data_IF_946675557371
#
_entry.id   IF_946675557371
#
_cell.length_a   1.000
_cell.length_b   1.000
_cell.length_c   1.000
_cell.angle_alpha   90.00
_cell.angle_beta   90.00
_cell.angle_gamma   90.00
#
_symmetry.space_group_name_H-M   'P 1'
#
loop_
_entity.id
_entity.type
_entity.pdbx_description
1 polymer ?
#
# COMPACT_ATOMS: atom_id res chain seq x y z
N UNK A 1 9.71 -16.62 34.39
CA UNK A 1 9.06 -17.29 33.14
C UNK A 1 9.84 -16.92 31.94
N UNK A 2 10.70 -18.28 31.54
CA UNK A 2 11.54 -17.96 30.10
C UNK A 2 11.06 -17.70 28.68
N UNK A 3 11.63 -16.56 28.09
CA UNK A 3 11.54 -16.42 27.28
C UNK A 3 12.58 -17.11 26.35
N UNK A 4 12.29 -17.74 25.53
CA UNK A 4 13.13 -18.35 24.63
C UNK A 4 12.51 -19.20 23.24
N UNK A 5 12.52 -18.60 22.52
CA UNK A 5 12.22 -18.96 20.74
C UNK A 5 12.17 -17.54 19.97
N UNK A 6 13.07 -17.09 19.47
CA UNK A 6 13.30 -15.84 18.56
C UNK A 6 13.83 -16.38 17.23
N UNK A 7 13.05 -16.35 16.84
CA UNK A 7 13.11 -17.96 15.21
C UNK A 7 13.96 -15.96 14.37
N UNK A 8 15.17 -15.75 14.46
CA UNK A 8 15.96 -14.66 13.78
C UNK A 8 15.67 -15.12 11.89
N UNK A 9 14.43 -14.64 11.47
CA UNK A 9 14.25 -15.21 9.97
C UNK A 9 15.13 -14.17 9.01
N UNK A 10 16.58 -14.50 8.37
CA UNK A 10 17.00 -13.68 7.33
C UNK A 10 16.72 -14.09 6.26
N UNK A 11 15.55 -13.33 6.25
CA UNK A 11 14.73 -13.35 4.43
C UNK A 11 15.82 -12.64 3.53
N UNK A 12 16.76 -13.84 3.03
CA UNK A 12 17.35 -13.48 1.80
C UNK A 12 16.83 -13.57 0.67
N UNK A 13 15.68 -12.14 0.77
CA UNK A 13 15.09 -12.01 -0.66
C UNK A 13 16.36 -11.51 -1.61
N UNK A 14 16.40 -12.44 -2.35
CA UNK A 14 16.87 -11.96 -3.82
C UNK A 14 15.94 -10.81 -3.86
N UNK A 15 16.97 -9.31 -4.00
CA UNK A 15 15.94 -8.20 -4.16
C UNK A 15 16.33 -8.77 -5.77
N UNK A 16 15.00 -9.47 -6.05
CA UNK A 16 14.88 -9.62 -7.88
C UNK A 16 14.84 -7.96 -8.49
N UNK A 17 16.21 -7.90 -9.09
CA UNK A 17 16.37 -6.40 -9.84
C UNK A 17 15.62 -6.38 -10.54
N UNK A 18 14.36 -5.70 -10.85
CA UNK A 18 13.28 -5.90 -10.97
C UNK A 18 14.05 -5.84 -12.77
N UNK A 19 13.48 -6.97 -13.26
CA UNK A 19 13.76 -7.42 -14.73
C UNK A 19 13.17 -7.14 -15.41
N UNK A 20 13.92 -5.88 -16.64
CA UNK A 20 13.59 -5.52 -17.37
C UNK A 20 12.39 -6.26 -18.21
N UNK A 21 11.17 -6.13 -17.54
CA UNK A 21 10.20 -6.32 -18.34
C UNK A 21 10.52 -5.69 -19.49
N UNK A 22 10.97 -5.76 -21.23
CA UNK A 22 10.85 -4.81 -22.14
C UNK A 22 9.49 -3.98 -21.88
N UNK A 23 9.79 -2.56 -21.74
CA UNK A 23 8.81 -1.52 -21.09
C UNK A 23 7.79 -1.49 -22.11
N UNK A 24 6.65 -2.31 -21.92
CA UNK A 24 5.43 -2.43 -22.82
C UNK A 24 5.12 -0.89 -22.43
N UNK A 25 5.15 -0.52 -21.07
CA UNK A 25 4.41 1.10 -20.90
C UNK A 25 6.08 1.63 -20.78
N UNK A 26 6.32 3.14 -21.93
CA UNK A 26 7.41 3.91 -21.62
C UNK A 26 7.69 4.61 -19.97
N UNK A 27 6.39 5.18 -19.80
CA UNK A 27 5.94 5.87 -18.81
C UNK A 27 5.48 5.74 -17.78
N UNK A 28 4.40 4.58 -17.70
CA UNK A 28 3.50 3.93 -16.94
C UNK A 28 4.15 2.51 -16.05
N UNK A 29 4.43 2.41 -14.41
CA UNK A 29 5.02 1.47 -13.83
C UNK A 29 3.82 1.58 -13.12
N UNK A 30 3.75 -0.33 -12.68
CA UNK A 30 2.65 -0.65 -11.66
C UNK A 30 3.40 -1.77 -10.66
N UNK A 31 3.64 -1.48 -9.41
CA UNK A 31 4.11 -2.57 -8.30
C UNK A 31 3.57 -3.87 -8.18
N UNK A 32 2.51 -3.68 -8.83
CA UNK A 32 1.86 -5.61 -9.33
C UNK A 32 2.23 -5.99 -10.85
N UNK A 33 2.49 -5.48 -12.15
CA UNK A 33 2.94 -6.10 -13.05
C UNK A 33 4.18 -6.65 -12.68
N UNK A 34 3.88 -8.00 -13.15
CA UNK A 34 4.90 -9.12 -12.53
C UNK A 34 4.39 -10.70 -13.44
N UNK A 35 5.28 -10.99 -14.80
CA UNK A 35 4.56 -11.88 -15.53
C UNK A 35 4.83 -13.15 -14.50
N UNK A 36 6.07 -13.27 -13.84
CA UNK A 36 6.10 -14.42 -12.84
C UNK A 36 5.15 -14.71 -12.18
N UNK A 37 4.13 -14.17 -11.28
CA UNK A 37 3.00 -14.03 -10.94
C UNK A 37 1.99 -14.08 -11.58
N UNK A 38 1.67 -14.22 -13.10
CA UNK A 38 0.92 -13.76 -14.15
C UNK A 38 -0.10 -12.12 -14.05
N UNK A 39 0.68 -11.35 -13.48
CA UNK A 39 -0.09 -9.78 -13.08
C UNK A 39 -1.18 -9.99 -12.26
N UNK A 40 -1.02 -10.65 -11.20
CA UNK A 40 -2.29 -11.26 -9.97
C UNK A 40 -1.98 -10.32 -9.11
N UNK A 41 -2.96 -9.78 -8.01
CA UNK A 41 -2.95 -9.08 -6.65
C UNK A 41 -3.83 -8.94 -6.06
N UNK A 42 -3.96 -10.03 -4.83
CA UNK A 42 -5.55 -10.34 -4.11
C UNK A 42 -5.69 -9.58 -2.65
N UNK A 43 -6.71 -9.58 -2.01
CA UNK A 43 -6.82 -9.41 -0.24
C UNK A 43 -6.32 -7.76 -0.19
N UNK A 44 -5.91 -7.63 0.94
CA UNK A 44 -5.64 -5.94 1.14
C UNK A 44 -4.85 -5.64 0.59
N UNK A 45 -3.68 -6.24 -0.64
CA UNK A 45 -2.37 -5.42 -0.95
C UNK A 45 -2.83 -4.50 -1.55
N UNK A 46 -1.70 -3.16 -1.39
CA UNK A 46 -1.58 -1.78 -2.05
C UNK A 46 -1.05 -2.32 -2.98
N UNK A 47 -1.50 -1.21 -4.17
CA UNK A 47 -0.72 -1.18 -5.66
C UNK A 47 -0.37 0.21 -5.52
N UNK A 48 0.92 0.50 -6.03
CA UNK A 48 1.31 1.63 -6.72
C UNK A 48 1.44 1.96 -7.94
N UNK A 49 0.65 2.64 -8.51
CA UNK A 49 1.20 3.27 -10.07
C UNK A 49 2.03 4.71 -9.95
N UNK A 50 2.90 4.63 -10.82
CA UNK A 50 3.55 5.46 -10.71
C UNK A 50 4.08 6.13 -12.31
N UNK A 51 3.85 7.11 -12.88
CA UNK A 51 3.70 7.94 -13.66
C UNK A 51 5.30 8.47 -13.86
N UNK A 52 6.05 8.09 -14.99
CA UNK A 52 7.74 8.86 -14.82
C UNK A 52 7.84 9.63 -16.14
N UNK A 53 6.99 10.67 -16.34
CA UNK A 53 6.94 11.65 -17.72
C UNK A 53 7.86 12.45 -17.84
N UNK A 54 9.03 12.74 -18.82
CA UNK A 54 9.90 13.62 -18.57
C UNK A 54 9.12 15.46 -19.00
N UNK A 55 8.10 14.87 -19.45
CA UNK A 55 7.01 15.84 -19.78
C UNK A 55 6.47 16.89 -18.21
N UNK A 56 6.01 15.96 -17.59
CA UNK A 56 5.54 16.62 -16.01
C UNK A 56 6.57 16.17 -14.95
N UNK A 57 7.71 16.13 -15.22
CA UNK A 57 8.51 16.23 -14.55
C UNK A 57 9.54 17.11 -13.69
N UNK A 58 8.74 18.44 -14.09
CA UNK A 58 9.17 19.27 -13.44
C UNK A 58 8.69 20.01 -12.08
N UNK A 59 9.52 20.13 -10.99
CA UNK A 59 8.94 20.52 -10.02
C UNK A 59 8.93 21.69 -9.09
N UNK A 60 9.33 22.85 -10.09
CA UNK A 60 9.07 23.85 -9.85
C UNK A 60 8.50 25.14 -10.97
N UNK A 61 7.83 24.28 -11.48
CA UNK A 61 6.73 24.96 -13.09
C UNK A 61 5.05 23.88 -12.34
N UNK A 62 4.28 24.48 -12.86
CA UNK A 62 3.10 24.32 -12.81
C UNK A 62 3.02 22.94 -14.18
N UNK A 63 2.62 21.89 -13.55
CA UNK A 63 2.07 20.47 -14.53
C UNK A 63 1.06 20.19 -14.02
N UNK A 64 0.06 19.87 -15.16
CA UNK A 64 -1.08 19.45 -14.69
C UNK A 64 -0.82 17.80 -14.72
N UNK A 65 -2.21 17.04 -13.75
CA UNK A 65 -2.12 16.25 -13.17
C UNK A 65 -1.99 14.82 -14.46
N UNK A 66 -1.11 13.98 -14.53
CA UNK A 66 -1.78 12.95 -15.01
C UNK A 66 -2.45 12.10 -15.48
N UNK A 67 -3.68 12.06 -16.55
CA UNK A 67 -4.55 11.37 -17.08
C UNK A 67 -4.68 10.21 -16.55
N UNK A 68 -4.69 9.15 -15.32
CA UNK A 68 -4.96 7.95 -15.03
C UNK A 68 -6.40 7.19 -14.42
N UNK A 69 -6.46 6.22 -14.97
CA UNK A 69 -7.63 5.59 -14.36
C UNK A 69 -7.64 3.91 -14.33
N UNK A 70 -8.51 3.86 -13.47
CA UNK A 70 -8.49 2.34 -13.04
C UNK A 70 -10.11 2.17 -13.38
N UNK A 71 -10.02 0.60 -14.38
CA UNK A 71 -11.31 0.61 -15.56
C UNK A 71 -12.06 1.82 -15.51
N UNK A 72 -11.53 2.89 -15.87
CA UNK A 72 -12.35 4.47 -16.19
C UNK A 72 -12.58 5.46 -15.14
N UNK A 73 -12.58 4.44 -14.41
CA UNK A 73 -12.83 5.96 -13.33
C UNK A 73 -11.28 6.50 -12.88
N UNK A 74 -11.29 7.69 -12.46
CA UNK A 74 -10.46 8.79 -11.91
C UNK A 74 -9.48 7.98 -10.79
N UNK A 75 -8.04 8.02 -11.02
CA UNK A 75 -6.99 7.78 -10.14
C UNK A 75 -5.94 9.10 -10.07
N UNK A 76 -6.39 9.56 -8.94
CA UNK A 76 -5.90 10.53 -8.08
C UNK A 76 -4.18 10.85 -8.27
N UNK A 77 -3.55 11.51 -8.71
CA UNK A 77 -1.69 11.58 -8.83
C UNK A 77 -1.39 12.32 -8.28
N UNK A 78 -0.37 12.07 -7.55
CA UNK A 78 0.56 13.30 -6.59
C UNK A 78 1.60 13.23 -7.08
N UNK A 79 2.22 14.79 -7.29
CA UNK A 79 3.95 14.56 -8.02
C UNK A 79 4.84 14.85 -7.09
N UNK A 80 5.68 13.64 -6.70
CA UNK A 80 6.84 13.75 -5.99
C UNK A 80 7.90 14.53 -5.67
N UNK A 81 8.68 15.24 -4.67
CA UNK A 81 9.87 16.11 -4.91
C UNK A 81 11.41 14.91 -5.93
N UNK A 82 10.89 13.89 -6.05
CA UNK A 82 11.69 13.73 -7.35
C UNK A 82 11.27 13.52 -8.92
N UNK A 83 9.92 14.20 -9.27
CA UNK A 83 8.96 14.86 -10.40
C UNK A 83 8.20 13.59 -10.89
N UNK A 84 8.39 12.38 -10.46
CA UNK A 84 7.41 11.24 -10.94
C UNK A 84 6.18 11.48 -10.53
N UNK A 85 5.26 10.94 -10.47
CA UNK A 85 3.73 10.78 -10.01
C UNK A 85 3.25 9.75 -9.53
N UNK A 86 3.20 9.64 -8.22
CA UNK A 86 2.39 8.56 -7.62
C UNK A 86 1.23 8.70 -7.21
N UNK A 87 0.51 7.34 -6.78
CA UNK A 87 -0.99 6.78 -6.81
C UNK A 87 -0.67 5.97 -6.01
N UNK A 88 -1.36 5.49 -5.07
CA UNK A 88 -2.11 4.27 -4.40
C UNK A 88 -3.06 4.04 -4.68
N UNK A 89 -3.77 2.59 -4.89
CA UNK A 89 -4.88 1.94 -4.60
C UNK A 89 -5.21 0.85 -3.89
N UNK A 90 -6.58 0.19 -3.48
CA UNK A 90 -6.62 -1.13 -2.68
C UNK A 90 -7.99 -1.46 -3.27
N UNK A 91 -8.15 -2.75 -3.19
CA UNK A 91 -9.46 -3.09 -3.30
C UNK A 91 -10.81 -2.76 -1.66
N UNK A 92 -11.43 -2.30 -1.88
CA UNK A 92 -12.18 -1.45 -1.03
C UNK A 92 -13.15 -2.32 0.43
N UNK A 93 -13.04 -3.34 -0.10
CA UNK A 93 -13.74 -4.03 1.28
C UNK A 93 -12.55 -5.04 1.60
N UNK A 94 -11.47 -5.47 0.94
CA UNK A 94 -10.44 -6.30 1.47
C UNK A 94 -9.27 -5.02 2.42
N UNK A 95 -9.34 -4.10 2.04
CA UNK A 95 -8.62 -2.74 3.25
C UNK A 95 -9.52 -3.02 4.14
N UNK A 96 -11.09 -2.33 4.43
CA UNK A 96 -11.53 -2.18 5.47
C UNK A 96 -11.09 -3.47 6.08
N UNK A 97 -11.18 -4.70 5.76
CA UNK A 97 -11.10 -6.09 6.78
C UNK A 97 -10.19 -6.02 7.19
N UNK A 98 -9.23 -5.95 6.19
CA UNK A 98 -7.83 -6.12 7.63
C UNK A 98 -7.57 -4.81 8.12
N UNK A 99 -7.85 -3.56 7.74
CA UNK A 99 -7.83 -2.95 9.14
C UNK A 99 -9.16 -2.89 10.21
N UNK A 100 -9.92 -3.42 9.93
CA UNK A 100 -10.74 -3.82 10.71
C UNK A 100 -10.02 -5.10 12.41
N UNK A 101 -8.66 -5.53 11.77
CA UNK A 101 -8.08 -6.60 12.67
C UNK A 101 -7.23 -5.63 13.45
N UNK A 102 -7.08 -4.29 13.44
CA UNK A 102 -6.16 -3.64 13.69
C UNK A 102 -6.52 -2.88 15.38
N UNK A 103 -5.35 -3.61 16.15
CA UNK A 103 -5.97 -3.76 17.69
C UNK A 103 -5.07 -2.05 18.46
N UNK A 104 -4.78 -1.64 17.48
CA UNK A 104 -3.37 -0.13 18.01
C UNK A 104 -3.04 0.71 16.56
N UNK A 105 -3.59 2.23 16.56
CA UNK A 105 -3.36 2.71 15.95
C UNK A 105 -1.82 2.78 15.37
N UNK A 106 -1.62 2.82 13.84
CA UNK A 106 0.08 2.97 13.30
C UNK A 106 0.41 1.03 13.70
N UNK A 107 -0.32 0.18 13.81
CA UNK A 107 0.69 -1.30 13.96
C UNK A 107 -0.37 -2.14 13.14
N UNK A 108 0.41 -3.53 12.54
CA UNK A 108 -0.31 -4.46 12.33
C UNK A 108 -1.05 -4.08 10.39
N UNK A 109 -2.47 -4.44 10.05
CA UNK A 109 -2.45 -4.02 8.90
C UNK A 109 -3.33 -2.83 8.81
N UNK A 110 -3.15 -1.87 8.92
CA UNK A 110 -3.63 -0.45 9.31
C UNK A 110 -3.10 0.67 7.82
N UNK A 111 -4.44 1.47 8.00
CA UNK A 111 -4.71 1.73 6.23
C UNK A 111 -4.84 3.80 6.96
N UNK A 112 -4.97 3.42 8.40
CA UNK A 112 -5.38 4.76 8.55
C UNK A 112 -6.27 4.44 8.81
N UNK A 113 -7.44 6.22 8.61
CA UNK A 113 -8.72 6.02 8.88
C UNK A 113 -9.35 6.37 7.15
N UNK A 114 -10.53 6.00 6.86
CA UNK A 114 -11.35 5.75 5.71
C UNK A 114 -12.28 7.16 6.23
N UNK A 115 -12.43 7.80 4.97
CA UNK A 115 -12.81 8.88 4.26
C UNK A 115 -14.40 8.35 3.19
N UNK A 116 -15.52 8.87 2.83
CA UNK A 116 -16.08 8.71 2.15
C UNK A 116 -15.59 9.37 0.71
N UNK A 117 -16.37 9.00 -0.19
CA UNK A 117 -16.35 9.56 -1.47
C UNK A 117 -16.56 11.19 -1.65
N UNK A 118 -17.68 11.12 -0.76
CA UNK A 118 -18.40 12.22 -1.27
C UNK A 118 -17.56 13.39 0.16
N UNK A 119 -16.71 13.31 0.16
CA UNK A 119 -15.56 14.35 1.47
C UNK A 119 -15.33 15.46 0.59
N UNK A 120 -15.80 16.92 0.96
CA UNK A 120 -15.57 18.13 0.24
C UNK A 120 -13.98 18.38 -0.24
N UNK A 121 -13.79 18.46 -1.71
CA UNK A 121 -12.53 18.95 -1.75
C UNK A 121 -11.82 19.64 -1.08
N UNK A 122 -12.46 20.97 -0.28
CA UNK A 122 -11.74 21.40 0.53
C UNK A 122 -11.11 20.96 1.38
N UNK A 123 -11.56 19.82 2.36
CA UNK A 123 -10.75 18.95 2.95
C UNK A 123 -9.33 18.83 3.04
N UNK A 124 -9.42 18.48 1.63
CA UNK A 124 -7.82 17.21 1.13
C UNK A 124 -7.26 18.11 0.08
N UNK A 125 -7.63 19.20 -0.41
CA UNK A 125 -7.22 19.92 -1.79
C UNK A 125 -7.53 19.42 -3.25
N UNK A 126 -8.10 17.94 -3.47
CA UNK A 126 -8.54 17.56 -3.95
C UNK A 126 -9.81 16.58 -3.68
N UNK A 127 -10.73 16.19 -4.71
CA UNK A 127 -11.61 15.28 -4.93
C UNK A 127 -11.73 14.02 -5.26
N UNK A 128 -12.12 13.23 -4.62
CA UNK A 128 -12.23 11.74 -4.79
C UNK A 128 -13.64 11.07 -5.45
N UNK A 129 -14.18 11.91 -5.98
CA UNK A 129 -15.72 11.97 -6.34
C UNK A 129 -15.71 9.77 -6.64
N UNK A 130 -14.86 9.89 -7.68
CA UNK A 130 -14.62 8.57 -9.01
C UNK A 130 -14.66 7.54 -7.96
N UNK A 131 -14.42 7.05 -6.45
CA UNK A 131 -13.70 5.99 -5.83
C UNK A 131 -14.60 5.74 -4.74
N UNK A 132 -14.65 4.72 -4.11
CA UNK A 132 -15.60 4.06 -3.00
C UNK A 132 -15.12 4.45 -1.86
N UNK A 133 -14.40 5.60 -1.54
CA UNK A 133 -13.58 6.12 -0.11
C UNK A 133 -12.14 6.56 -0.46
N UNK A 134 -12.00 6.33 0.31
CA UNK A 134 -10.26 6.50 0.32
C UNK A 134 -9.66 6.64 1.74
N UNK A 135 -8.48 6.02 1.75
CA UNK A 135 -7.61 5.97 3.68
C UNK A 135 -6.49 7.00 3.74
N UNK A 136 -6.77 7.52 4.19
CA UNK A 136 -5.77 8.65 4.79
C UNK A 136 -4.56 8.32 6.26
N UNK A 137 -3.74 8.76 6.49
CA UNK A 137 -2.72 8.09 7.26
C UNK A 137 -2.63 9.29 8.52
N UNK A 138 -3.68 10.20 8.92
CA UNK A 138 -3.74 11.28 10.10
C UNK A 138 -5.29 11.26 9.84
N UNK A 139 -5.90 10.96 11.20
CA UNK A 139 -7.08 11.37 11.75
C UNK A 139 -7.59 12.59 13.12
N UNK A 140 -6.40 13.05 12.95
CA UNK A 140 -6.33 14.05 13.95
C UNK A 140 -7.40 15.50 13.41
N UNK A 141 -8.03 15.71 14.19
CA UNK A 141 -9.06 17.14 13.75
C UNK A 141 -10.08 16.69 12.57
N UNK A 142 -9.79 15.79 11.89
CA UNK A 142 -10.90 15.02 11.68
C UNK A 142 -11.89 14.35 12.09
N UNK A 143 -13.59 14.52 11.41
CA UNK A 143 -14.68 13.98 11.76
C UNK A 143 -15.41 12.96 10.51
N UNK A 144 -16.17 12.41 10.35
CA UNK A 144 -17.12 11.60 9.89
C UNK A 144 -16.36 10.58 9.24
N UNK A 145 -14.86 10.42 9.76
CA UNK A 145 -14.23 8.57 8.85
C UNK A 145 -14.53 7.62 9.40
N UNK A 146 -14.42 6.22 9.45
CA UNK A 146 -14.20 5.18 9.87
C UNK A 146 -12.89 4.66 10.14
N UNK A 147 -12.97 3.69 10.64
CA UNK A 147 -11.41 3.01 11.05
C UNK A 147 -12.03 1.05 11.15
N UNK A 148 -11.50 0.68 10.12
CA UNK A 148 -11.98 -0.78 10.02
C UNK A 148 -13.62 -0.67 9.00
N UNK A 149 -13.95 -2.00 9.46
CA UNK A 149 -15.26 -1.78 8.58
C UNK A 149 -16.31 -0.65 8.56
N UNK A 150 -16.19 -0.10 9.94
CA UNK A 150 -17.35 1.07 9.84
C UNK A 150 -17.71 1.72 8.28
N UNK A 151 -19.07 2.34 8.55
CA UNK A 151 -19.49 2.76 7.28
C UNK A 151 -18.82 4.61 7.45
N UNK A 152 -17.34 4.91 6.39
CA UNK A 152 -17.34 6.43 6.65
C UNK A 152 -18.15 6.95 5.45
N UNK A 153 -18.42 8.18 6.76
CA UNK A 153 -19.10 9.47 5.82
C UNK A 153 -18.10 10.09 5.62
N UNK A 154 -18.66 11.37 4.38
CA UNK A 154 -17.85 12.09 4.39
C UNK A 154 -16.74 13.05 5.04
N UNK A 155 -15.43 12.97 5.32
CA UNK A 155 -14.83 13.37 6.15
C UNK A 155 -14.84 15.21 6.26
N UNK A 156 -14.94 16.00 7.42
CA UNK A 156 -14.65 16.98 7.61
C UNK A 156 -13.52 17.60 8.24
N UNK A 157 -13.13 18.73 8.73
CA UNK A 157 -12.40 19.21 9.24
C UNK A 157 -10.67 19.54 8.50
N UNK A 158 -9.65 19.48 9.19
CA UNK A 158 -8.51 19.41 9.09
C UNK A 158 -7.82 18.67 9.66
N UNK A 159 -6.93 17.82 8.38
CA UNK A 159 -5.73 16.53 9.14
C UNK A 159 -4.90 17.07 9.44
N UNK A 160 -4.66 16.17 10.64
CA UNK A 160 -3.10 16.51 11.33
C UNK A 160 -3.22 15.17 12.24
N UNK A 161 -1.94 15.41 13.33
CA UNK A 161 -1.46 14.13 14.02
C UNK A 161 -0.64 13.47 13.63
N UNK A 162 -0.43 11.63 14.01
CA UNK A 162 0.80 11.17 13.47
C UNK A 162 0.40 10.56 12.69
N UNK A 163 1.22 9.67 11.65
CA UNK A 163 1.20 8.83 10.60
C UNK A 163 0.10 7.26 10.95
N UNK A 164 -0.71 7.37 10.85
CA UNK A 164 -0.92 5.39 11.38
C UNK A 164 -0.99 4.94 10.44
N UNK A 165 -0.57 5.16 9.26
CA UNK A 165 -0.99 4.19 8.02
C UNK A 165 0.55 3.40 8.05
N UNK A 166 -0.01 1.88 8.38
CA UNK A 166 1.42 0.64 9.03
C UNK A 166 1.55 -0.29 7.29
N UNK A 167 0.80 0.12 6.17
CA UNK A 167 0.77 -0.46 4.86
C UNK A 167 0.98 0.15 3.62
N UNK A 168 1.48 0.96 3.65
CA UNK A 168 2.90 2.76 2.99
C UNK A 168 3.42 3.10 3.45
N UNK A 169 4.41 2.49 4.11
CA UNK A 169 5.50 2.64 4.86
C UNK A 169 6.43 3.74 4.20
N UNK A 170 6.89 4.03 3.39
CA UNK A 170 7.75 4.62 2.71
C UNK A 170 7.45 5.28 1.31
N UNK A 171 6.21 5.56 1.31
CA UNK A 171 5.91 6.43 -0.12
C UNK A 171 7.01 7.88 0.21
N UNK A 172 7.22 8.26 -1.02
CA UNK A 172 7.71 8.89 -1.88
C UNK A 172 7.74 10.21 -0.98
N UNK A 173 8.52 11.17 -0.72
CA UNK A 173 8.21 12.36 -0.25
C UNK A 173 7.66 13.46 -1.55
N UNK A 174 6.48 14.35 -0.77
CA UNK A 174 5.37 14.83 -1.75
C UNK A 174 6.91 16.43 -2.89
N UNK A 175 6.12 16.88 -3.61
CA UNK A 175 6.89 17.45 -4.33
C UNK A 175 6.08 19.14 -3.31
N UNK A 176 7.10 19.75 -2.43
CA UNK A 176 6.10 21.44 -1.67
C UNK A 176 7.63 21.91 -2.16
N UNK A 177 7.54 22.38 -3.14
CA UNK A 177 7.96 23.81 -4.19
C UNK A 177 6.99 24.71 -3.65
N UNK A 178 7.57 26.18 -3.49
CA UNK A 178 6.94 27.28 -3.31
C UNK A 178 5.89 28.10 -3.79
N UNK A 179 6.48 27.51 -5.65
CA UNK A 179 6.34 27.83 -6.94
C UNK A 179 4.51 27.28 -7.44
N UNK A 180 4.78 26.20 -7.06
CA UNK A 180 4.04 25.32 -6.92
C UNK A 180 2.62 24.98 -6.14
N UNK A 181 1.59 24.53 -6.27
CA UNK A 181 1.05 23.58 -5.01
C UNK A 181 1.67 21.95 -4.90
N UNK A 182 1.33 22.11 -3.32
CA UNK A 182 1.85 20.72 -2.57
C UNK A 182 1.52 19.69 -3.52
N UNK A 183 2.11 18.72 -4.19
CA UNK A 183 1.86 17.38 -5.18
C UNK A 183 1.44 18.22 -6.59
N UNK A 184 1.53 19.32 -7.42
CA UNK A 184 1.01 19.71 -8.00
C UNK A 184 -0.60 20.24 -8.36
N UNK A 185 -1.23 19.01 -7.61
CA UNK A 185 -2.79 18.87 -7.02
C UNK A 185 -2.99 19.85 -6.03
N UNK A 186 -2.32 20.48 -4.94
CA UNK A 186 -2.81 21.38 -3.58
C UNK A 186 -3.09 20.28 -2.87
N UNK A 187 -3.18 18.76 -2.84
CA UNK A 187 -3.11 17.87 -1.66
C UNK A 187 -2.52 17.71 -0.33
N UNK A 188 -3.56 18.49 0.77
CA UNK A 188 -3.17 18.32 2.01
C UNK A 188 -2.34 17.36 2.55
N UNK A 189 -0.77 18.10 3.06
CA UNK A 189 0.23 17.05 2.88
C UNK A 189 -0.15 16.26 4.07
N UNK A 190 -1.05 15.94 4.58
CA UNK A 190 -1.13 15.22 6.16
C UNK A 190 -2.26 14.02 5.57
N UNK A 191 -2.73 14.51 4.28
CA UNK A 191 -3.39 13.16 3.81
C UNK A 191 -2.43 11.91 3.13
N UNK A 192 -0.77 12.48 3.31
CA UNK A 192 -0.11 11.76 2.46
C UNK A 192 0.90 10.83 3.03
N UNK A 193 0.81 9.21 2.52
CA UNK A 193 0.37 8.69 1.60
C UNK A 193 -1.25 8.32 1.64
N UNK A 194 -1.64 8.64 0.36
CA UNK A 194 -2.99 8.23 0.70
C UNK A 194 -3.39 7.29 -0.55
N UNK A 195 -4.74 6.68 0.32
CA UNK A 195 -5.07 5.25 -0.56
C UNK A 195 -6.40 5.37 -1.11
N UNK A 196 -6.17 5.15 -2.67
CA UNK A 196 -7.60 5.50 -2.97
C UNK A 196 -8.44 3.81 -3.24
N UNK A 197 -9.80 3.71 -2.88
CA UNK A 197 -10.69 2.28 -3.05
C UNK A 197 -11.16 2.40 -3.99
N UNK A 198 -11.02 1.18 -4.59
CA UNK A 198 -12.12 0.99 -5.76
C UNK A 198 -12.87 -0.42 -5.65
N UNK A 199 -13.58 -1.07 -5.78
CA UNK A 199 -14.27 -2.28 -5.82
C UNK A 199 -14.08 -2.54 -7.61
N UNK A 200 -13.75 -4.15 -7.35
CA UNK A 200 -13.48 -4.75 -8.84
C UNK A 200 -13.15 -5.81 -8.76
N UNK A 201 -13.25 -6.94 -9.78
CA UNK A 201 -12.91 -7.97 -9.81
C UNK A 201 -11.64 -8.10 -10.60
N UNK A 202 -11.27 -7.22 -11.67
CA UNK A 202 -10.07 -6.84 -12.40
C UNK A 202 -9.56 -5.73 -12.81
N UNK A 203 -8.67 -5.32 -12.91
CA UNK A 203 -8.00 -3.92 -12.83
C UNK A 203 -7.41 -3.52 -14.66
N UNK A 204 -8.15 -2.46 -15.13
CA UNK A 204 -7.18 -2.06 -15.88
C UNK A 204 -6.29 -0.50 -15.73
N UNK A 205 -5.52 -0.49 -15.32
CA UNK A 205 -4.69 0.79 -15.36
C UNK A 205 -4.50 1.68 -17.14
N UNK A 206 -5.41 2.76 -16.73
CA UNK A 206 -4.71 3.21 -18.15
C UNK A 206 -4.10 4.98 -17.97
N UNK A 207 -2.82 5.36 -18.64
CA UNK A 207 -2.39 6.40 -18.32
C UNK A 207 -2.34 6.60 -20.12
N UNK A 208 -2.93 8.08 -20.25
CA UNK A 208 -3.48 9.09 -21.34
C UNK A 208 -2.26 10.08 -21.70
N UNK A 209 -1.20 9.87 -21.47
CA UNK A 209 0.21 10.98 -21.71
C UNK A 209 0.21 11.37 -22.98
N UNK A 210 -0.39 10.56 -24.44
CA UNK A 210 -0.20 11.04 -25.47
C UNK A 210 -0.29 10.10 -26.55
N UNK A 211 0.49 8.78 -26.28
CA UNK A 211 0.01 7.12 -26.09
C UNK A 211 -0.78 6.61 -25.32
N UNK A 212 -1.71 6.32 -25.87
CA UNK A 212 -2.37 4.98 -24.65
C UNK A 212 -1.55 4.24 -23.99
N UNK A 213 -1.32 4.02 -22.40
CA UNK A 213 -0.11 2.96 -22.06
C UNK A 213 -1.12 2.26 -20.79
N UNK A 214 -1.22 1.30 -20.72
CA UNK A 214 -1.97 0.21 -20.15
C UNK A 214 -1.47 -1.11 -19.29
N UNK A 215 -1.89 -1.31 -18.22
CA UNK A 215 -1.58 -2.34 -17.65
C UNK A 215 -2.39 -3.00 -17.10
N UNK A 216 -3.04 -4.65 -17.02
CA UNK A 216 -3.70 -5.33 -16.66
C UNK A 216 -3.45 -6.21 -15.66
N UNK A 217 -4.11 -6.11 -14.56
CA UNK A 217 -3.78 -6.77 -13.29
C UNK A 217 -5.44 -7.75 -13.39
N UNK A 218 -5.32 -8.94 -12.69
CA UNK A 218 -6.34 -9.76 -12.08
C UNK A 218 -6.50 -9.76 -10.54
N UNK A 219 -7.83 -9.83 -10.19
CA UNK A 219 -7.74 -9.52 -8.42
C UNK A 219 -8.45 -11.10 -8.42
N UNK A 220 -7.16 -11.74 -7.70
CA UNK A 220 -7.92 -13.19 -7.61
C UNK A 220 -7.12 -13.94 -6.63
N UNK A 221 -7.22 -14.82 -5.96
CA UNK A 221 -6.08 -15.51 -5.61
C UNK A 221 -5.00 -16.33 -6.38
N UNK A 222 -3.46 -16.12 -5.72
CA UNK A 222 -2.25 -16.21 -6.30
C UNK A 222 -2.23 -17.72 -6.57
N UNK A 223 -1.96 -18.20 -8.05
CA UNK A 223 -1.39 -19.59 -7.58
C UNK A 223 -0.31 -19.91 -7.22
N UNK A 224 0.17 -21.08 -7.22
CA UNK A 224 1.45 -21.62 -6.88
C UNK A 224 2.01 -21.18 -5.52
N UNK A 225 1.15 -20.76 -4.50
CA UNK A 225 1.46 -20.72 -3.15
C UNK A 225 2.57 -21.63 -2.83
N UNK A 226 3.64 -22.13 -1.76
CA UNK A 226 3.84 -22.92 -1.56
C UNK A 226 4.67 -22.71 -0.34
N UNK A 227 5.23 -23.99 0.37
CA UNK A 227 5.82 -23.96 1.59
C UNK A 227 7.21 -24.99 1.86
N UNK A 228 7.96 -24.67 1.80
CA UNK A 228 8.82 -25.98 1.71
C UNK A 228 10.06 -25.59 3.10
N UNK A 229 10.33 -26.95 3.61
CA UNK A 229 11.65 -26.77 4.31
C UNK A 229 12.96 -27.66 3.65
N UNK A 230 13.89 -27.06 4.34
CA UNK A 230 15.21 -27.34 3.99
C UNK A 230 15.76 -29.05 4.13
N UNK A 231 14.71 -29.62 5.22
CA UNK A 231 14.90 -30.86 5.07
C UNK A 231 13.69 -31.76 5.80
N UNK A 232 13.39 -32.60 6.03
CA UNK A 232 12.12 -33.76 6.44
C UNK A 232 12.51 -33.98 7.80
N UNK A 233 13.43 -33.83 8.49
CA UNK A 233 13.65 -34.48 9.84
C UNK A 233 14.90 -33.82 10.25
N UNK A 234 14.44 -33.18 12.04
CA UNK A 234 15.32 -31.85 12.42
C UNK A 234 15.65 -32.94 13.56
N UNK A 235 16.82 -32.83 13.95
CA UNK A 235 17.60 -33.05 15.56
C UNK A 235 17.11 -32.01 16.26
N UNK A 236 17.03 -32.45 17.45
CA UNK A 236 17.00 -31.99 18.95
C UNK A 236 17.71 -30.64 18.82
N UNK A 237 16.77 -28.80 18.79
CA UNK A 237 17.99 -27.65 18.59
C UNK A 237 17.95 -27.59 17.85
N UNK A 238 18.19 -28.37 16.30
CA UNK A 238 18.53 -27.85 14.89
C UNK A 238 17.25 -27.00 14.41
N UNK A 239 18.20 -25.76 13.39
CA UNK A 239 17.29 -24.57 12.88
C UNK A 239 16.93 -25.50 12.13
N UNK A 240 15.68 -24.36 11.97
CA UNK A 240 14.75 -25.09 10.53
C UNK A 240 14.51 -23.63 9.72
N UNK A 241 14.91 -24.16 7.96
CA UNK A 241 15.01 -23.13 7.11
C UNK A 241 13.88 -23.79 6.52
N UNK A 242 12.87 -22.26 6.25
CA UNK A 242 11.60 -22.69 5.39
C UNK A 242 11.55 -21.62 4.29
N UNK A 243 11.52 -22.24 3.15
CA UNK A 243 10.93 -21.13 2.02
C UNK A 243 9.32 -20.90 2.03
N UNK A 244 9.10 -20.04 1.81
CA UNK A 244 7.89 -19.47 1.60
C UNK A 244 7.45 -18.75 0.14
N UNK A 245 6.92 -19.08 -0.84
CA UNK A 245 6.55 -18.58 -2.05
C UNK A 245 5.09 -18.41 -1.85
N UNK A 246 4.82 -16.98 -1.28
CA UNK A 246 3.61 -16.60 -1.19
C UNK A 246 3.38 -15.06 -2.07
N UNK A 247 3.14 -14.69 -3.21
CA UNK A 247 3.36 -12.96 -2.83
C UNK A 247 2.02 -12.21 -2.43
N UNK A 248 1.34 -13.12 -2.09
CA UNK A 248 0.01 -12.09 -1.17
C UNK A 248 0.69 -11.80 0.11
N UNK A 249 1.50 -12.58 0.02
CA UNK A 249 2.75 -11.65 1.88
C UNK A 249 3.25 -10.57 1.28
N UNK A 250 2.80 -9.91 0.12
CA UNK A 250 3.47 -8.46 -0.41
C UNK A 250 2.14 -7.70 -0.44
N UNK A 251 2.00 -6.62 1.13
CA UNK A 251 1.18 -5.66 1.58
C UNK A 251 1.46 -4.54 1.17
N UNK A 252 2.71 -3.91 1.29
CA UNK A 252 3.14 -2.38 1.32
C UNK A 252 4.28 -2.65 -0.27
N UNK A 253 3.47 -1.69 -1.30
CA UNK A 253 4.54 -1.51 -2.33
C UNK A 253 6.02 -0.58 -2.42
N UNK A 254 5.76 -0.29 -1.13
CA UNK A 254 6.79 0.69 -1.03
C UNK A 254 8.07 0.41 0.15
N UNK A 255 7.58 -0.77 0.52
CA UNK A 255 8.47 -1.36 2.18
C UNK A 255 8.66 -2.56 1.34
N UNK A 256 9.77 -3.54 2.70
CA UNK A 256 10.05 -4.49 2.69
C UNK A 256 8.53 -5.22 3.74
N UNK A 257 8.15 -6.08 3.77
CA UNK A 257 6.46 -6.13 4.91
C UNK A 257 7.79 -7.46 5.63
N UNK A 258 7.10 -7.71 7.08
CA UNK A 258 7.54 -8.01 7.99
C UNK A 258 6.53 -9.24 8.67
N UNK A 259 6.71 -10.41 8.42
CA UNK A 259 5.17 -11.61 8.38
C UNK A 259 5.90 -12.31 9.77
N UNK A 260 5.36 -12.57 10.79
CA UNK A 260 5.75 -13.43 12.00
C UNK A 260 5.00 -14.77 12.17
N UNK A 261 5.00 -15.76 12.12
CA UNK A 261 4.64 -16.75 12.49
C UNK A 261 4.63 -17.87 13.59
N UNK A 262 3.74 -18.34 13.91
CA UNK A 262 3.95 -19.01 15.09
C UNK A 262 2.84 -20.23 14.83
N UNK A 263 2.72 -21.12 15.80
CA UNK A 263 2.36 -22.70 15.56
C UNK A 263 1.11 -22.32 15.27
N UNK A 264 0.29 -21.36 15.60
CA UNK A 264 -1.37 -21.11 15.31
C UNK A 264 -2.24 -19.85 15.31
N UNK A 265 -1.05 -19.18 14.83
CA UNK A 265 -0.58 -17.51 14.87
C UNK A 265 0.08 -16.88 13.73
N UNK A 266 -0.86 -16.00 13.22
CA UNK A 266 0.09 -15.06 11.94
C UNK A 266 -0.23 -13.79 12.46
N UNK A 267 1.29 -13.00 11.96
CA UNK A 267 1.37 -11.50 12.61
C UNK A 267 1.83 -11.30 11.46
N UNK A 268 1.39 -9.46 11.36
CA UNK A 268 1.85 -8.46 9.90
C UNK A 268 2.38 -7.44 10.94
N UNK A 269 3.88 -7.45 10.46
CA UNK A 269 4.39 -6.19 12.00
C UNK A 269 4.71 -6.44 13.13
N UNK A 270 5.07 -7.94 13.73
CA UNK A 270 5.08 -8.20 14.98
C UNK A 270 6.71 -7.15 15.15
N UNK A 271 7.72 -7.29 13.96
CA UNK A 271 8.93 -6.57 14.11
C UNK A 271 8.92 -6.02 13.16
N UNK A 272 9.99 -4.71 13.22
CA UNK A 272 10.44 -3.89 12.36
C UNK A 272 10.76 -5.30 10.83
N UNK A 273 11.66 -3.99 9.61
CA UNK A 273 12.01 -4.68 8.83
C UNK A 273 13.81 -5.48 8.93
N UNK A 274 14.00 -4.73 10.30
CA UNK A 274 15.22 -5.09 11.16
C UNK A 274 15.11 -5.85 12.36
N UNK A 275 14.31 -6.13 12.37
CA UNK A 275 14.02 -7.15 13.79
C UNK A 275 13.61 -6.79 15.17
N UNK A 276 13.31 -5.03 15.23
CA UNK A 276 13.20 -4.87 16.10
C UNK A 276 11.81 -4.71 16.88
N UNK A 277 11.21 -4.71 17.62
CA UNK A 277 9.88 -5.08 17.91
C UNK A 277 8.92 -4.13 17.36
N UNK A 278 8.40 -4.19 16.81
CA UNK A 278 6.93 -3.09 16.42
C UNK A 278 5.84 -3.22 17.86
N UNK A 279 4.94 -4.37 16.85
CA UNK A 279 3.71 -4.37 17.86
C UNK A 279 4.06 -5.82 18.58
N UNK A 280 5.25 -6.05 18.87
CA UNK A 280 5.48 -7.53 19.99
C UNK A 280 5.49 -7.11 21.11
N UNK A 281 4.62 -7.66 21.90
CA UNK A 281 4.34 -7.48 23.31
C UNK A 281 3.81 -6.39 23.77
N UNK A 282 3.01 -5.94 22.78
CA UNK A 282 1.91 -4.15 22.60
C UNK A 282 0.91 -4.91 22.19
N UNK A 283 -0.06 -3.75 22.79
CA UNK A 283 -1.76 -3.93 21.99
C UNK A 283 -2.16 -4.19 20.55
N UNK A 284 -1.19 -3.49 19.78
CA UNK A 284 -0.81 -3.75 18.26
C UNK A 284 -0.67 -5.14 17.75
N UNK A 285 -0.50 -6.11 18.92
CA UNK A 285 0.49 -7.40 18.19
C UNK A 285 -1.40 -8.21 17.79
N UNK A 286 -1.97 -8.59 17.20
CA UNK A 286 -2.94 -8.95 17.05
C UNK A 286 -3.28 -10.28 16.07
N UNK A 287 -3.39 -11.34 15.83
CA UNK A 287 -3.29 -12.38 15.44
C UNK A 287 -4.28 -12.30 14.03
N UNK A 288 -3.92 -12.79 12.93
CA UNK A 288 -4.50 -12.42 12.02
C UNK A 288 -4.94 -13.86 10.84
N UNK A 289 -5.27 -14.64 12.39
CA UNK A 289 -5.94 -16.19 11.94
C UNK A 289 -7.26 -16.14 12.75
N UNK A 290 -8.62 -16.61 11.98
CA UNK A 290 -9.73 -16.51 12.58
C UNK A 290 -9.76 -17.50 13.70
#
# INVERSE_FOLDING_TARGET
>A
MNLRYLCLISLVVAIVPMYDAEAANPNLSVSAENDAFGNRFAGSMVVEVVVNDPRLSDVDSTKGEPDVTINGQQLRMTQTSGGSWHAYFAHAGAARAADATVGLAGEGLDFGVFCGRDTPEETFGVSFTDTEGFAVPSSGGLSGFADGTGQADACTGEPGGGNENNVVRNAKSLNKNSAVPTGQTGLNPAAWPLIQLYTFNSVTITYNGGSLQQVQLEYDEIPNISLSTDRETYPAGAEVFVTISDMQLNQDPTDEDSWTFGTDSVFYRAYDDRGSASAAGGPGLVNLLP
#
